data_IF_895818096366
#
_entry.id   IF_895818096366
#
_cell.length_a   1.000
_cell.length_b   1.000
_cell.length_c   1.000
_cell.angle_alpha   90.00
_cell.angle_beta   90.00
_cell.angle_gamma   90.00
#
_symmetry.space_group_name_H-M   'P 1'
#
loop_
_entity.id
_entity.type
_entity.pdbx_description
1 polymer ?
#
# COMPACT_ATOMS: atom_id res chain seq x y z
N UNK A 1 2.27 1.16 -5.90
CA UNK A 1 1.82 0.30 -4.69
C UNK A 1 1.91 1.19 -3.65
N UNK A 2 1.09 0.63 -2.99
CA UNK A 2 1.67 0.97 -1.22
C UNK A 2 1.31 0.03 -0.25
N UNK A 3 1.79 -0.07 0.51
CA UNK A 3 1.45 -1.28 1.24
C UNK A 3 1.86 -1.20 3.02
N UNK A 4 1.80 -1.50 3.99
CA UNK A 4 2.03 -1.59 5.31
C UNK A 4 2.43 -2.96 5.83
N UNK A 5 3.58 -3.25 6.52
CA UNK A 5 4.13 -4.18 7.28
C UNK A 5 4.61 -4.25 8.73
N UNK A 6 4.11 -4.86 9.47
CA UNK A 6 4.84 -4.83 10.60
C UNK A 6 5.62 -5.92 10.37
N UNK A 7 6.87 -5.85 11.11
CA UNK A 7 7.93 -7.17 10.75
C UNK A 7 8.34 -7.76 12.25
N UNK A 8 8.65 -9.30 12.04
CA UNK A 8 8.71 -9.83 13.67
C UNK A 8 9.78 -9.19 14.20
N UNK A 9 9.53 -9.44 15.99
CA UNK A 9 10.50 -8.82 16.97
C UNK A 9 11.67 -8.83 17.04
N UNK A 10 12.49 -7.98 16.96
CA UNK A 10 14.04 -7.67 16.63
C UNK A 10 14.50 -8.08 15.04
N UNK A 11 13.87 -7.79 14.01
CA UNK A 11 13.96 -7.72 12.71
C UNK A 11 13.36 -6.29 12.14
N UNK A 12 14.31 -5.96 11.36
CA UNK A 12 14.38 -4.12 10.84
C UNK A 12 15.02 -5.35 9.33
N UNK A 13 14.71 -5.93 8.33
CA UNK A 13 15.13 -6.15 7.47
C UNK A 13 14.12 -5.96 6.51
N UNK A 14 13.30 -4.88 6.28
CA UNK A 14 12.31 -4.98 5.10
C UNK A 14 13.10 -4.51 3.84
N UNK A 15 14.37 -4.12 3.68
CA UNK A 15 15.28 -3.77 2.43
C UNK A 15 15.25 -4.71 1.68
N UNK A 16 15.81 -6.00 2.54
CA UNK A 16 16.19 -7.62 2.02
C UNK A 16 14.74 -7.91 1.09
N UNK A 17 13.76 -7.87 1.88
CA UNK A 17 12.43 -8.79 1.72
C UNK A 17 11.85 -7.81 0.26
N UNK A 18 11.89 -6.72 0.31
CA UNK A 18 11.37 -6.04 -0.98
C UNK A 18 12.24 -6.23 -2.39
N UNK A 19 13.85 -6.44 -2.13
CA UNK A 19 14.51 -6.99 -2.65
C UNK A 19 14.46 -8.18 -3.35
N UNK A 20 13.79 -9.09 -2.53
CA UNK A 20 14.10 -10.54 -2.91
C UNK A 20 12.14 -10.42 -3.81
N UNK A 21 10.84 -9.76 -3.36
CA UNK A 21 9.71 -9.50 -4.05
C UNK A 21 10.25 -8.72 -5.12
N UNK A 22 10.96 -7.82 -5.43
CA UNK A 22 10.84 -7.08 -6.73
C UNK A 22 11.90 -8.65 -7.85
N UNK A 23 12.40 -8.52 -7.03
CA UNK A 23 13.29 -9.87 -8.42
C UNK A 23 12.27 -10.97 -8.30
N UNK A 24 11.65 -11.06 -7.69
CA UNK A 24 10.82 -12.89 -7.80
C UNK A 24 9.69 -12.89 -8.66
N UNK A 25 9.52 -11.23 -8.89
CA UNK A 25 7.96 -10.88 -9.87
C UNK A 25 8.50 -10.31 -11.10
N UNK A 26 10.17 -10.04 -11.94
CA UNK A 26 10.64 -9.40 -12.70
C UNK A 26 11.22 -10.75 -13.23
N UNK A 27 11.38 -11.98 -12.16
CA UNK A 27 12.13 -13.15 -13.12
C UNK A 27 10.55 -13.94 -13.42
N UNK A 28 9.77 -14.07 -12.64
CA UNK A 28 8.39 -14.99 -13.01
C UNK A 28 7.50 -14.20 -14.26
N UNK A 29 7.54 -12.64 -14.73
CA UNK A 29 7.65 -12.21 -15.66
C UNK A 29 8.23 -12.11 -17.06
N UNK A 30 9.33 -12.45 -17.20
CA UNK A 30 10.75 -12.28 -17.75
C UNK A 30 10.70 -11.06 -18.06
N UNK A 31 10.51 -9.83 -17.35
CA UNK A 31 10.86 -8.56 -17.57
C UNK A 31 11.91 -7.85 -17.21
N UNK A 32 12.44 -6.81 -17.17
CA UNK A 32 13.91 -6.47 -16.98
C UNK A 32 13.79 -4.71 -16.86
N UNK A 33 14.41 -4.06 -15.63
CA UNK A 33 14.14 -2.78 -15.69
C UNK A 33 12.27 -2.19 -15.77
N UNK A 34 11.82 -3.09 -15.06
CA UNK A 34 10.24 -2.64 -14.58
C UNK A 34 10.15 -1.83 -13.73
N UNK A 35 11.17 -1.95 -12.44
CA UNK A 35 10.65 -0.76 -11.50
C UNK A 35 11.76 -0.10 -10.90
N UNK A 36 10.77 0.83 -10.31
CA UNK A 36 11.92 2.29 -10.05
C UNK A 36 12.97 2.08 -9.25
N UNK A 37 14.33 2.13 -9.47
CA UNK A 37 14.77 2.11 -8.36
C UNK A 37 14.83 2.78 -6.73
N UNK A 38 15.23 1.89 -5.75
CA UNK A 38 14.48 1.67 -4.33
C UNK A 38 13.27 1.86 -4.04
N UNK A 39 12.68 2.39 -3.17
CA UNK A 39 11.29 2.41 -2.39
C UNK A 39 11.04 3.69 -1.71
N UNK A 40 10.15 3.84 -1.48
CA UNK A 40 9.54 5.18 -0.17
C UNK A 40 9.33 4.52 0.91
N UNK A 41 10.05 4.88 1.78
CA UNK A 41 9.77 4.18 3.22
C UNK A 41 9.23 5.15 4.07
N UNK A 42 8.36 5.28 4.93
CA UNK A 42 8.02 5.72 6.47
C UNK A 42 7.99 4.85 7.85
N UNK A 43 8.16 5.40 8.60
CA UNK A 43 8.32 4.07 9.70
C UNK A 43 7.18 5.00 10.38
N UNK A 44 6.11 4.45 10.74
CA UNK A 44 4.63 4.99 11.48
C UNK A 44 4.61 4.75 12.61
N UNK A 45 4.76 5.56 13.46
CA UNK A 45 5.12 6.11 14.99
C UNK A 45 3.93 5.84 16.06
N UNK A 46 2.70 6.19 15.54
CA UNK A 46 1.63 5.93 16.43
C UNK A 46 0.21 5.46 15.94
N UNK A 47 -0.94 5.10 16.69
CA UNK A 47 -2.21 4.52 15.91
C UNK A 47 -2.53 5.84 15.34
N UNK A 48 -2.37 7.17 14.99
CA UNK A 48 -3.47 8.34 14.18
C UNK A 48 -2.52 7.84 12.86
N UNK A 49 -1.27 7.77 13.02
CA UNK A 49 -0.39 7.60 12.08
C UNK A 49 -0.39 6.53 10.89
N UNK A 50 -0.77 5.71 11.74
CA UNK A 50 -1.09 3.82 11.06
C UNK A 50 -2.57 4.20 10.57
N UNK A 51 -3.58 4.91 10.97
CA UNK A 51 -5.02 4.87 10.42
C UNK A 51 -5.11 5.81 9.14
N UNK A 52 -3.92 6.84 9.33
CA UNK A 52 -3.98 7.95 8.43
C UNK A 52 -3.30 7.02 6.66
N UNK A 53 -2.39 6.14 6.83
CA UNK A 53 -1.74 5.62 6.35
C UNK A 53 -2.82 4.33 5.87
N UNK A 54 -3.67 3.75 6.26
CA UNK A 54 -4.25 2.94 6.37
C UNK A 54 -5.23 3.32 5.09
N UNK A 55 -5.68 4.10 5.50
CA UNK A 55 -7.02 5.04 4.74
C UNK A 55 -6.06 5.54 3.66
N UNK A 56 -4.77 6.29 3.49
CA UNK A 56 -4.04 6.29 1.62
C UNK A 56 -4.15 5.30 1.37
N UNK A 57 -3.82 4.39 1.69
CA UNK A 57 -3.77 2.91 0.74
C UNK A 57 -5.04 2.52 -0.06
N UNK A 58 -6.16 2.59 0.86
CA UNK A 58 -7.51 1.85 0.65
C UNK A 58 -8.00 3.20 -0.84
N UNK A 59 -7.95 4.40 -0.24
CA UNK A 59 -8.15 5.66 -0.76
C UNK A 59 -7.43 6.20 -2.54
N UNK A 60 -6.08 5.19 -2.58
CA UNK A 60 -5.45 5.77 -3.32
C UNK A 60 -6.03 5.23 -5.28
N UNK A 61 -6.80 3.91 -5.04
CA UNK A 61 -7.36 4.00 -6.37
C UNK A 61 -8.18 5.03 -7.08
N UNK A 62 -8.82 5.47 -6.05
CA UNK A 62 -10.06 6.33 -6.40
C UNK A 62 -9.01 8.25 -6.26
N UNK A 63 -8.21 8.32 -5.91
CA UNK A 63 -7.15 9.61 -6.20
C UNK A 63 -7.30 9.42 -7.17
N UNK A 64 -6.30 8.45 -7.99
CA UNK A 64 -5.91 7.97 -9.23
C UNK A 64 -6.75 8.20 -10.35
N UNK A 65 -8.32 7.98 -9.71
CA UNK A 65 -9.26 7.92 -10.80
C UNK A 65 -9.82 6.85 -11.54
N UNK A 66 -8.92 5.76 -10.74
CA UNK A 66 -9.19 4.08 -11.41
C UNK A 66 -10.92 3.45 -11.24
N UNK A 67 -11.30 3.90 -10.05
CA UNK A 67 -12.69 3.41 -9.63
C UNK A 67 -13.19 4.99 -8.90
N UNK A 68 -14.54 4.34 -8.95
CA UNK A 68 -15.53 5.77 -8.03
C UNK A 68 -15.74 5.59 -6.76
N UNK A 69 -15.54 4.41 -6.69
CA UNK A 69 -15.68 3.78 -5.15
C UNK A 69 -14.60 3.15 -5.01
N UNK A 70 -14.27 2.91 -3.36
CA UNK A 70 -13.28 1.87 -3.14
C UNK A 70 -13.00 0.42 -3.35
N UNK A 71 -14.55 -0.01 -2.97
CA UNK A 71 -15.28 -1.03 -2.84
C UNK A 71 -15.32 -1.63 -4.43
N UNK A 72 -14.87 -0.84 -5.44
CA UNK A 72 -14.37 -1.44 -7.20
C UNK A 72 -13.29 -1.87 -7.46
N UNK A 73 -12.20 -1.45 -6.38
CA UNK A 73 -10.93 -1.78 -6.76
C UNK A 73 -10.83 -3.56 -6.13
N UNK A 74 -10.31 -4.35 -7.02
CA UNK A 74 -10.44 -5.73 -6.51
C UNK A 74 -8.89 -6.16 -6.28
N UNK A 75 -8.21 -5.34 -6.49
CA UNK A 75 -6.44 -5.39 -5.93
C UNK A 75 -5.99 -4.55 -4.54
N UNK A 76 -6.62 -5.11 -3.69
CA UNK A 76 -6.23 -4.36 -2.60
C UNK A 76 -6.70 -5.15 -1.34
N UNK A 77 -6.40 -5.27 0.14
CA UNK A 77 -6.72 -5.70 1.66
C UNK A 77 -8.17 -5.39 1.75
N UNK A 78 -8.45 -3.95 0.90
CA UNK A 78 -10.25 -3.29 1.68
C UNK A 78 -11.23 -4.02 1.77
N UNK A 79 -11.33 -5.55 1.10
CA UNK A 79 -12.22 -6.54 1.25
C UNK A 79 -12.00 -7.49 2.18
N UNK A 80 -10.81 -7.78 2.49
CA UNK A 80 -10.78 -8.07 3.70
C UNK A 80 -11.09 -7.59 5.10
N UNK A 81 -10.64 -6.49 4.89
CA UNK A 81 -10.73 -6.20 6.82
C UNK A 81 -12.37 -5.15 6.21
N UNK A 82 -13.17 -5.18 4.89
CA UNK A 82 -14.52 -5.39 5.30
C UNK A 82 -15.28 -6.02 5.65
N UNK A 83 -14.70 -7.21 5.29
CA UNK A 83 -15.50 -8.86 6.13
C UNK A 83 -15.24 -8.95 7.50
N UNK A 84 -13.51 -8.32 8.07
CA UNK A 84 -13.75 -8.05 9.49
C UNK A 84 -14.49 -7.19 10.16
N UNK A 85 -14.98 -6.14 9.61
CA UNK A 85 -15.85 -5.34 9.94
C UNK A 85 -14.83 -4.06 10.45
N UNK A 86 -13.29 -4.15 9.99
CA UNK A 86 -12.22 -3.10 10.55
C UNK A 86 -12.86 -1.26 9.52
N UNK A 87 -13.62 -1.62 8.23
CA UNK A 87 -13.98 -0.72 7.21
C UNK A 87 -15.66 -1.06 7.02
N UNK A 88 -16.47 0.10 6.25
CA UNK A 88 -17.63 0.03 6.36
C UNK A 88 -17.55 -0.25 4.90
N UNK A 89 -18.63 -1.37 4.11
CA UNK A 89 -18.38 -1.00 2.40
C UNK A 89 -18.71 -0.23 1.62
N UNK A 90 -19.11 1.19 2.07
CA UNK A 90 -19.21 2.43 1.30
C UNK A 90 -18.16 3.11 1.97
N UNK A 91 -17.33 2.90 2.78
CA UNK A 91 -16.28 3.72 2.81
C UNK A 91 -15.69 4.44 1.75
N UNK A 92 -15.52 5.82 1.91
CA UNK A 92 -14.58 6.69 1.36
C UNK A 92 -14.01 7.61 2.19
N UNK A 93 -12.78 7.42 2.13
CA UNK A 93 -12.01 8.80 2.53
C UNK A 93 -12.00 9.82 2.11
N UNK A 94 -11.12 11.12 2.90
CA UNK A 94 -10.87 12.11 2.29
C UNK A 94 -9.76 12.41 1.54
N UNK A 95 -9.37 12.84 -0.14
CA UNK A 95 -8.87 12.79 -0.99
C UNK A 95 -7.79 13.81 -0.31
N UNK A 96 -6.92 13.41 0.44
CA UNK A 96 -5.73 14.48 1.34
C UNK A 96 -4.11 14.53 -0.07
N UNK A 97 -3.99 15.68 0.01
CA UNK A 97 -2.29 15.49 -0.25
C UNK A 97 -1.51 15.14 0.63
N UNK A 98 -0.92 14.08 0.37
CA UNK A 98 -0.22 12.95 1.36
C UNK A 98 0.67 12.36 0.70
N UNK A 99 1.83 12.60 2.03
CA UNK A 99 3.83 12.67 0.92
C UNK A 99 3.48 10.94 1.11
N UNK A 100 3.39 9.90 0.12
CA UNK A 100 3.60 8.94 -0.01
C UNK A 100 4.71 8.72 -1.13
N UNK A 101 5.52 9.24 -1.55
CA UNK A 101 6.51 8.59 -2.19
C UNK A 101 5.64 8.36 -3.84
N UNK A 102 4.48 8.87 -4.19
CA UNK A 102 4.21 8.99 -5.22
C UNK A 102 5.19 9.70 -6.35
N UNK A 103 5.14 9.18 -7.41
CA UNK A 103 5.95 9.68 -8.93
C UNK A 103 5.47 11.19 -8.89
N UNK A 104 6.00 12.20 -9.21
CA UNK A 104 5.90 13.49 -10.01
C UNK A 104 5.13 13.50 -11.00
#
# INVERSE_FOLDING_TARGET
MHCIWTLPEGDSDFSARWRDIKKTFSRNIEMRHIWQPRFWEHTVRNEEDYRRHMDYVYINPLKHGYVSKVIDWPYSTFHRDVREGLYPADWAGEIKDFAAGERK
#
